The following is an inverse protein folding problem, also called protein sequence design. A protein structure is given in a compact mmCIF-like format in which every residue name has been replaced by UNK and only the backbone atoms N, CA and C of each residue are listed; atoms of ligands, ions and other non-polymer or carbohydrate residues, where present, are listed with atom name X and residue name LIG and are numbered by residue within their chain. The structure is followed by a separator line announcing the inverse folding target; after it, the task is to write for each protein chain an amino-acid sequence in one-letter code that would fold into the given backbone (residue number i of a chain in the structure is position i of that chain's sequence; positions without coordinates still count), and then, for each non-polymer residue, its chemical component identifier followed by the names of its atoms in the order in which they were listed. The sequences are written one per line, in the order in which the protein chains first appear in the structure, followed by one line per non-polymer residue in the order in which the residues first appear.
data_IF_444313321866
#
_entry.id   IF_444313321866
#
_cell.length_a   1.000
_cell.length_b   1.000
_cell.length_c   1.000
_cell.angle_alpha   90.00
_cell.angle_beta   90.00
_cell.angle_gamma   90.00
#
_symmetry.space_group_name_H-M   'P 1'
#
loop_
_entity.id
_entity.type
_entity.pdbx_description
1 polymer ?
#
# COMPACT_ATOMS: atom_id res chain seq x y z
N UNK A 1 23.17 48.61 39.45
CA UNK A 1 22.34 47.62 40.07
C UNK A 1 23.61 46.38 40.71
N UNK A 2 23.66 46.31 41.77
CA UNK A 2 25.04 44.70 42.22
C UNK A 2 24.46 43.60 41.38
N UNK A 3 25.40 43.04 40.98
CA UNK A 3 25.33 41.45 40.27
C UNK A 3 24.58 40.67 40.72
N UNK A 4 24.09 41.08 42.29
CA UNK A 4 23.68 39.92 42.99
C UNK A 4 21.95 40.19 42.46
N UNK A 5 21.67 42.05 42.53
CA UNK A 5 20.13 42.02 42.10
C UNK A 5 19.69 41.77 40.83
N UNK A 6 20.73 41.54 39.76
CA UNK A 6 20.38 41.12 38.58
C UNK A 6 20.13 39.39 38.21
N UNK A 7 20.90 38.70 38.77
CA UNK A 7 20.81 37.38 39.22
C UNK A 7 19.33 36.84 39.50
N UNK A 8 19.03 38.01 40.59
CA UNK A 8 17.41 38.06 41.20
C UNK A 8 16.62 38.12 40.70
N UNK A 9 16.57 39.32 39.91
CA UNK A 9 15.63 39.50 38.46
C UNK A 9 15.59 38.46 37.48
N UNK A 10 16.81 38.10 36.76
CA UNK A 10 16.77 36.86 35.91
C UNK A 10 16.09 35.57 36.74
N UNK A 11 16.17 35.05 37.76
CA UNK A 11 15.59 34.27 38.74
C UNK A 11 14.35 33.85 38.48
N UNK A 12 13.48 35.40 38.55
CA UNK A 12 12.18 35.42 38.93
C UNK A 12 11.64 35.38 37.50
N UNK A 13 12.45 36.14 36.54
CA UNK A 13 12.15 35.91 35.53
C UNK A 13 11.32 34.64 34.65
N UNK A 14 12.79 33.79 35.20
CA UNK A 14 12.18 32.52 34.35
C UNK A 14 11.27 31.75 35.21
N UNK A 15 11.25 31.83 36.34
CA UNK A 15 10.05 31.60 37.42
C UNK A 15 8.97 31.89 36.88
N UNK A 16 7.98 33.37 36.54
CA UNK A 16 7.56 33.52 36.13
C UNK A 16 7.26 32.95 34.80
N UNK A 17 8.43 32.80 33.73
CA UNK A 17 8.02 32.20 32.42
C UNK A 17 7.70 30.75 32.58
N UNK A 18 7.87 30.22 33.91
CA UNK A 18 7.92 28.33 34.02
C UNK A 18 6.02 28.37 34.47
N UNK A 19 5.91 29.44 35.02
CA UNK A 19 4.30 29.52 35.98
C UNK A 19 3.44 29.53 34.73
N UNK A 20 3.75 30.22 33.64
CA UNK A 20 2.73 30.89 32.62
C UNK A 20 2.89 29.91 31.39
N UNK A 21 3.88 29.20 31.26
CA UNK A 21 4.10 27.93 29.92
C UNK A 21 4.01 26.84 30.66
N UNK A 22 4.05 26.38 31.33
CA UNK A 22 3.99 24.73 32.40
C UNK A 22 2.66 24.13 32.49
N UNK A 23 1.46 25.56 32.92
CA UNK A 23 -0.04 24.76 32.99
C UNK A 23 -0.32 24.49 31.53
N UNK A 24 -0.27 25.42 30.73
CA UNK A 24 -0.61 25.34 28.97
C UNK A 24 0.24 24.04 28.74
N UNK A 25 1.55 23.45 28.93
CA UNK A 25 1.57 22.28 28.06
C UNK A 25 1.10 21.17 28.72
N UNK A 26 0.80 21.35 30.18
CA UNK A 26 0.05 20.27 31.48
C UNK A 26 -0.55 19.67 30.65
N UNK A 27 -1.52 20.98 30.41
CA UNK A 27 -3.49 20.52 30.06
C UNK A 27 -3.28 20.11 28.15
N UNK A 28 -2.48 20.73 27.77
CA UNK A 28 -1.73 19.91 26.40
C UNK A 28 -1.69 18.56 26.12
N UNK A 29 -0.93 18.07 27.29
CA UNK A 29 -0.12 17.13 27.12
C UNK A 29 -1.90 15.91 27.83
N UNK A 30 -2.37 16.25 28.45
CA UNK A 30 -3.46 15.56 29.09
C UNK A 30 -4.70 15.43 27.81
N UNK A 31 -5.16 16.68 26.99
CA UNK A 31 -5.86 16.43 25.94
C UNK A 31 -5.31 15.70 24.81
N UNK A 32 -4.22 15.74 24.98
CA UNK A 32 -3.49 14.04 23.35
C UNK A 32 -3.71 13.10 24.54
N UNK A 33 -3.47 12.85 25.37
CA UNK A 33 -3.42 11.53 26.11
C UNK A 33 -5.19 11.01 26.18
N UNK A 34 -5.96 12.41 26.53
CA UNK A 34 -7.45 11.64 26.57
C UNK A 34 -7.79 11.50 25.28
N UNK A 35 -7.33 12.71 24.00
CA UNK A 35 -7.93 12.09 22.12
C UNK A 35 -7.23 10.53 21.90
N UNK A 36 -6.20 10.11 22.46
CA UNK A 36 -5.65 9.04 22.31
C UNK A 36 -6.59 7.47 23.06
N UNK A 37 -6.95 8.10 24.35
CA UNK A 37 -7.73 6.93 25.21
C UNK A 37 -9.13 6.90 24.61
N UNK A 38 -9.65 7.90 24.11
CA UNK A 38 -11.10 7.60 23.54
C UNK A 38 -11.09 6.97 22.34
N UNK A 39 -9.81 6.49 21.85
CA UNK A 39 -9.79 6.11 20.46
C UNK A 39 -9.53 4.13 20.79
N UNK A 40 -8.94 4.01 21.96
CA UNK A 40 -8.89 2.59 22.21
C UNK A 40 -9.38 2.02 23.60
N UNK A 41 -10.37 2.85 24.01
CA UNK A 41 -11.46 2.20 25.03
C UNK A 41 -13.15 1.66 23.98
N UNK A 42 -12.84 1.07 23.12
CA UNK A 42 -13.77 0.34 22.59
C UNK A 42 -13.68 -1.75 21.81
N UNK A 43 -13.83 -2.21 22.86
CA UNK A 43 -14.25 -3.33 22.61
C UNK A 43 -12.69 -4.60 23.01
N UNK A 44 -12.09 -4.79 24.22
CA UNK A 44 -11.91 -6.06 24.15
C UNK A 44 -12.44 -7.33 24.24
N UNK A 45 -12.50 -8.07 23.25
CA UNK A 45 -13.21 -9.31 22.60
C UNK A 45 -12.30 -10.40 21.98
N UNK A 46 -12.28 -11.34 21.96
CA UNK A 46 -11.96 -12.67 21.33
C UNK A 46 -11.86 -12.35 19.91
N UNK A 47 -10.44 -12.67 19.45
CA UNK A 47 -10.31 -12.22 18.20
C UNK A 47 -11.39 -13.45 17.43
N UNK A 48 -12.55 -13.12 16.33
CA UNK A 48 -13.19 -13.81 15.44
C UNK A 48 -12.91 -12.38 14.85
N UNK A 49 -12.53 -12.42 13.42
CA UNK A 49 -12.46 -11.83 12.40
C UNK A 49 -13.87 -11.23 11.84
N UNK A 50 -14.66 -9.81 12.66
CA UNK A 50 -15.40 -9.16 12.64
C UNK A 50 -14.78 -8.48 11.57
N UNK A 51 -14.99 -8.22 10.22
CA UNK A 51 -14.52 -6.95 9.65
C UNK A 51 -16.39 -6.00 10.08
N UNK A 52 -14.78 -4.94 10.74
CA UNK A 52 -14.93 -3.77 11.60
C UNK A 52 -16.15 -3.13 10.75
N UNK A 53 -17.70 -3.62 11.12
CA UNK A 53 -18.80 -2.54 10.24
C UNK A 53 -19.23 -1.40 10.86
N UNK A 54 -18.68 0.20 10.35
CA UNK A 54 -19.18 1.37 11.21
C UNK A 54 -19.91 1.64 10.21
N UNK A 55 -21.71 2.07 10.81
CA UNK A 55 -22.37 2.71 10.20
C UNK A 55 -22.00 3.82 10.03
N UNK A 56 -21.83 4.76 9.31
CA UNK A 56 -21.79 5.99 9.12
C UNK A 56 -23.13 6.96 9.72
N UNK A 57 -23.14 8.38 10.17
CA UNK A 57 -24.08 9.23 10.08
C UNK A 57 -24.71 9.39 8.58
N UNK A 58 -24.08 9.13 7.54
CA UNK A 58 -24.71 9.10 6.60
C UNK A 58 -25.86 7.62 6.39
N UNK A 59 -25.49 6.71 7.21
CA UNK A 59 -26.30 5.44 6.76
C UNK A 59 -25.54 3.86 5.95
N UNK A 60 -24.43 4.66 5.24
CA UNK A 60 -23.31 4.07 4.71
C UNK A 60 -23.03 2.78 5.39
N UNK A 61 -22.75 1.79 5.44
CA UNK A 61 -22.20 0.62 6.00
C UNK A 61 -20.74 0.63 5.30
N UNK A 62 -19.88 0.61 6.11
CA UNK A 62 -18.58 0.75 5.89
C UNK A 62 -17.75 -0.89 6.56
N UNK A 63 -16.84 -1.26 5.56
CA UNK A 63 -16.22 -2.40 6.19
C UNK A 63 -15.02 -2.25 5.73
N UNK A 64 -13.91 -2.99 6.31
CA UNK A 64 -12.25 -3.22 5.98
C UNK A 64 -12.56 -4.09 4.59
N UNK A 65 -11.68 -3.33 3.81
CA UNK A 65 -11.05 -3.83 2.49
C UNK A 65 -9.81 -4.44 2.25
N UNK A 66 -8.80 -4.66 3.67
CA UNK A 66 -7.66 -4.89 3.66
C UNK A 66 -7.77 -6.73 3.49
N UNK A 67 -7.29 -7.32 3.00
CA UNK A 67 -7.00 -8.84 3.13
C UNK A 67 -5.94 -9.32 3.68
N UNK A 68 -6.20 -9.27 4.89
CA UNK A 68 -4.73 -9.74 5.86
C UNK A 68 -3.86 -10.91 5.69
N UNK A 69 -4.66 -11.85 5.18
CA UNK A 69 -3.97 -13.25 4.78
C UNK A 69 -3.64 -12.96 3.57
N UNK A 70 -3.49 -12.53 2.75
CA UNK A 70 -3.02 -11.83 1.50
C UNK A 70 -1.78 -11.09 2.07
N UNK A 71 -1.99 -10.53 2.79
CA UNK A 71 -0.16 -9.87 3.46
C UNK A 71 0.24 -10.23 4.25
N UNK A 72 0.15 -11.29 4.96
CA UNK A 72 0.64 -11.76 5.80
C UNK A 72 1.44 -13.09 5.06
N UNK A 73 0.88 -14.05 3.65
CA UNK A 73 1.53 -14.91 2.66
C UNK A 73 2.46 -13.72 1.88
N UNK A 74 2.29 -12.44 1.32
CA UNK A 74 2.94 -11.74 0.55
C UNK A 74 4.40 -11.22 2.04
N UNK A 75 4.31 -11.36 2.85
CA UNK A 75 4.97 -10.28 4.02
C UNK A 75 6.40 -11.91 3.97
N UNK A 76 6.01 -12.85 3.62
CA UNK A 76 6.59 -14.06 4.12
C UNK A 76 7.16 -15.16 2.94
N UNK A 77 7.25 -14.07 1.73
CA UNK A 77 7.43 -14.72 0.19
C UNK A 77 9.19 -14.06 0.19
N UNK A 78 9.81 -15.18 -0.54
CA UNK A 78 11.09 -14.87 -0.74
C UNK A 78 11.94 -15.05 -2.07
N UNK A 79 12.81 -14.39 -2.32
CA UNK A 79 13.15 -14.63 -3.94
C UNK A 79 13.63 -13.07 -4.83
N UNK A 80 14.00 -13.22 -5.55
CA UNK A 80 15.06 -12.21 -6.59
C UNK A 80 13.68 -11.23 -6.56
N UNK A 81 13.97 -10.05 -6.16
CA UNK A 81 12.45 -9.15 -6.96
C UNK A 81 11.11 -8.94 -5.35
N UNK A 82 11.79 -10.09 -4.80
CA UNK A 82 10.29 -10.18 -3.61
C UNK A 82 10.58 -8.75 -2.97
N UNK A 83 9.30 -8.25 -2.07
CA UNK A 83 9.16 -7.37 -1.41
C UNK A 83 9.96 -5.72 -1.79
N UNK A 84 9.87 -5.72 -3.71
CA UNK A 84 10.21 -4.66 -4.10
C UNK A 84 12.16 -4.40 -4.15
N UNK A 85 12.46 -5.67 -4.01
CA UNK A 85 14.25 -4.99 -3.73
C UNK A 85 14.86 -5.45 -4.85
N UNK A 86 15.94 -4.76 -5.27
CA UNK A 86 16.55 -5.08 -6.15
C UNK A 86 17.49 -6.05 -6.00
N UNK A 87 16.79 -6.61 -8.10
CA UNK A 87 17.47 -7.65 -8.58
C UNK A 87 18.79 -7.70 -8.66
N UNK A 88 19.63 -8.50 -7.95
CA UNK A 88 21.39 -8.76 -8.22
C UNK A 88 21.57 -9.36 -9.57
N UNK A 89 22.03 -7.88 -10.00
CA UNK A 89 22.43 -7.78 -11.25
C UNK A 89 23.87 -8.86 -11.83
N UNK A 90 23.72 -9.57 -12.79
CA UNK A 90 25.10 -10.38 -13.22
C UNK A 90 25.59 -9.46 -14.55
N UNK A 91 26.89 -9.90 -14.81
CA UNK A 91 27.33 -9.43 -16.40
C UNK A 91 26.20 -9.61 -17.27
N UNK A 92 25.84 -10.69 -17.80
CA UNK A 92 24.98 -10.83 -18.61
C UNK A 92 23.46 -10.06 -18.62
N UNK A 93 23.59 -9.29 -17.41
CA UNK A 93 22.33 -8.59 -17.13
C UNK A 93 21.96 -7.53 -17.53
N UNK A 94 23.37 -6.54 -18.11
CA UNK A 94 23.88 -5.00 -17.90
C UNK A 94 24.44 -4.77 -19.30
N UNK A 95 23.44 -5.99 -20.16
CA UNK A 95 23.85 -5.68 -21.75
C UNK A 95 22.81 -4.88 -22.55
N UNK A 96 23.43 -4.30 -23.62
CA UNK A 96 22.25 -2.98 -23.74
C UNK A 96 20.95 -3.68 -24.12
N UNK A 97 20.93 -4.96 -25.18
CA UNK A 97 20.11 -5.56 -26.24
C UNK A 97 18.96 -5.85 -24.84
N UNK A 98 19.08 -6.14 -23.45
CA UNK A 98 18.27 -6.26 -22.48
C UNK A 98 17.32 -5.00 -22.47
N UNK A 99 17.56 -4.00 -23.18
CA UNK A 99 16.59 -2.72 -22.94
C UNK A 99 16.25 -2.58 -24.48
N UNK A 100 16.89 -2.75 -25.39
CA UNK A 100 16.09 -2.49 -27.09
C UNK A 100 14.38 -2.74 -27.18
N UNK A 101 14.47 -3.61 -27.16
CA UNK A 101 12.93 -4.14 -27.25
C UNK A 101 11.75 -3.15 -26.27
N UNK A 102 12.08 -2.97 -25.18
CA UNK A 102 10.62 -2.23 -24.50
C UNK A 102 11.33 -1.38 -23.34
N UNK A 103 12.37 -0.16 -23.58
CA UNK A 103 13.36 0.47 -23.10
C UNK A 103 13.58 0.39 -21.63
N UNK A 104 13.36 -0.83 -21.11
CA UNK A 104 13.39 -1.49 -19.83
C UNK A 104 14.36 -3.12 -19.75
N UNK A 105 14.95 -3.14 -18.47
CA UNK A 105 15.63 -4.71 -18.47
C UNK A 105 14.50 -5.88 -18.72
N UNK A 106 14.65 -6.54 -19.91
CA UNK A 106 13.04 -7.52 -19.89
C UNK A 106 13.88 -8.76 -19.29
N UNK A 107 15.23 -9.36 -19.18
CA UNK A 107 15.64 -9.99 -18.98
C UNK A 107 15.64 -10.33 -17.44
N UNK A 108 15.96 -9.05 -16.40
CA UNK A 108 15.50 -8.82 -15.23
C UNK A 108 14.43 -9.07 -14.82
N UNK A 109 13.49 -8.51 -15.73
CA UNK A 109 11.86 -8.53 -15.65
C UNK A 109 11.66 -10.23 -15.64
N UNK A 110 11.64 -10.87 -16.49
CA UNK A 110 11.67 -12.20 -16.90
C UNK A 110 11.82 -13.24 -15.72
N UNK A 111 12.72 -12.88 -14.96
CA UNK A 111 13.71 -13.96 -13.28
C UNK A 111 13.03 -12.99 -12.12
N UNK A 112 12.07 -12.17 -12.30
CA UNK A 112 11.15 -11.71 -11.19
C UNK A 112 10.08 -12.69 -11.37
N UNK A 113 9.50 -13.34 -10.17
CA UNK A 113 8.08 -13.59 -10.11
C UNK A 113 7.10 -12.55 -10.69
N UNK A 114 6.06 -13.48 -11.76
CA UNK A 114 4.57 -12.18 -12.02
C UNK A 114 4.07 -12.19 -10.63
N UNK A 115 4.15 -13.11 -9.74
CA UNK A 115 3.50 -12.95 -8.47
C UNK A 115 4.26 -12.46 -7.21
N UNK A 116 5.35 -11.22 -7.55
CA UNK A 116 5.97 -10.48 -6.53
C UNK A 116 5.30 -9.96 -5.55
N UNK A 117 6.13 -10.29 -3.94
CA UNK A 117 5.44 -9.46 -3.15
C UNK A 117 6.05 -8.22 -3.55
N UNK A 118 5.16 -6.52 -2.62
CA UNK A 118 5.90 -5.31 -2.74
C UNK A 118 5.97 -4.88 -1.53
N UNK A 119 6.67 -3.82 -1.34
CA UNK A 119 6.31 -3.47 0.55
C UNK A 119 5.78 -2.41 0.35
N UNK A 120 4.91 -2.64 1.62
CA UNK A 120 3.55 -1.74 2.18
C UNK A 120 4.09 -0.05 1.95
N UNK A 121 4.26 0.87 1.72
CA UNK A 121 4.70 2.31 1.55
C UNK A 121 3.69 3.28 1.41
N UNK A 122 2.40 2.72 1.91
CA UNK A 122 1.33 3.92 2.20
C UNK A 122 1.51 4.84 3.68
N UNK A 123 0.98 5.39 3.69
CA UNK A 123 1.03 6.29 4.81
C UNK A 123 0.11 5.74 5.87
N UNK A 124 0.76 5.50 7.09
CA UNK A 124 0.00 4.29 8.26
C UNK A 124 -1.55 4.86 8.54
N UNK A 125 -1.51 6.03 8.54
CA UNK A 125 -3.78 6.18 8.62
C UNK A 125 -4.30 5.12 7.51
N UNK A 126 -3.39 4.92 6.63
CA UNK A 126 -4.06 4.38 5.37
C UNK A 126 -4.80 2.49 5.50
N UNK A 127 -4.20 1.77 6.75
CA UNK A 127 -4.22 0.81 7.30
C UNK A 127 -5.50 0.62 7.69
N UNK A 128 -6.11 2.29 8.44
CA UNK A 128 -6.96 1.75 9.55
C UNK A 128 -8.24 3.29 8.49
N UNK A 129 -8.46 3.10 6.80
CA UNK A 129 -9.70 3.21 6.31
C UNK A 129 -10.71 2.55 6.01
N UNK A 130 -11.62 2.59 6.61
CA UNK A 130 -12.51 1.91 5.69
C UNK A 130 -13.70 2.60 4.63
N UNK A 131 -13.68 1.44 3.52
CA UNK A 131 -14.89 1.87 2.66
C UNK A 131 -16.42 1.43 2.64
N UNK A 132 -17.13 1.57 1.55
CA UNK A 132 -18.46 1.07 1.75
C UNK A 132 -18.46 0.00 1.31
N UNK A 133 -19.57 -0.58 2.07
CA UNK A 133 -19.69 -2.27 1.39
C UNK A 133 -20.19 -2.67 0.33
N UNK A 134 -20.69 -1.47 -0.41
CA UNK A 134 -21.25 -1.41 -1.54
C UNK A 134 -20.69 -0.30 -2.59
N UNK A 135 -19.58 -0.80 -3.38
CA UNK A 135 -19.13 -0.14 -4.33
C UNK A 135 -19.72 -0.71 -5.79
N UNK A 136 -19.34 0.33 -6.95
CA UNK A 136 -19.50 -0.25 -8.22
C UNK A 136 -18.60 -1.31 -8.68
N UNK A 137 -18.62 -1.55 -9.70
CA UNK A 137 -17.61 -3.00 -9.99
C UNK A 137 -17.36 -2.18 -11.10
N UNK A 138 -15.82 -2.57 -11.93
CA UNK A 138 -15.29 -1.73 -12.46
C UNK A 138 -14.67 -3.00 -13.92
N UNK A 139 -14.91 -2.54 -14.77
CA UNK A 139 -14.05 -3.40 -16.07
C UNK A 139 -12.45 -2.65 -16.34
N UNK A 140 -11.39 -3.54 -16.77
CA UNK A 140 -10.27 -2.95 -16.06
C UNK A 140 -9.71 -3.23 -17.48
N UNK A 141 -9.18 -2.41 -18.12
CA UNK A 141 -8.86 -2.46 -19.74
C UNK A 141 -7.19 -2.13 -19.17
N UNK A 142 -6.67 -2.72 -20.41
CA UNK A 142 -4.82 -2.63 -20.35
C UNK A 142 -4.39 -2.74 -21.69
N UNK A 143 -4.33 -1.38 -22.28
CA UNK A 143 -4.16 -1.14 -24.18
C UNK A 143 -2.74 -1.75 -23.80
N UNK A 144 -2.22 -2.48 -25.01
CA UNK A 144 -0.64 -2.65 -25.10
C UNK A 144 -0.41 -2.96 -26.48
N UNK A 145 0.99 -2.43 -26.86
CA UNK A 145 1.68 -2.31 -28.27
C UNK A 145 3.24 -2.66 -27.62
N UNK A 146 3.45 -4.19 -28.60
CA UNK A 146 4.66 -4.92 -28.34
C UNK A 146 5.42 -4.35 -26.88
N UNK A 147 4.27 -4.77 -26.03
CA UNK A 147 4.86 -5.04 -24.48
C UNK A 147 5.67 -5.99 -24.13
N UNK A 148 6.88 -5.88 -23.42
CA UNK A 148 7.32 -7.16 -22.49
C UNK A 148 6.21 -8.54 -22.02
N UNK A 149 6.14 -9.87 -22.39
CA UNK A 149 5.12 -10.92 -21.96
C UNK A 149 5.27 -10.79 -20.30
N UNK A 150 6.51 -10.77 -19.85
CA UNK A 150 6.65 -10.66 -17.94
C UNK A 150 6.45 -9.91 -17.39
N UNK A 151 6.30 -8.27 -18.59
CA UNK A 151 5.75 -6.76 -17.39
C UNK A 151 4.52 -6.99 -17.87
N UNK A 152 3.97 -7.37 -19.16
CA UNK A 152 2.16 -7.68 -19.10
C UNK A 152 1.86 -8.64 -18.37
N UNK A 153 2.21 -9.59 -17.99
CA UNK A 153 1.61 -10.81 -17.28
C UNK A 153 1.48 -10.60 -15.81
N UNK A 154 2.57 -10.19 -15.70
CA UNK A 154 2.60 -9.04 -14.07
C UNK A 154 1.70 -8.38 -13.54
N UNK A 155 1.54 -7.40 -14.46
CA UNK A 155 0.37 -6.44 -14.56
C UNK A 155 -1.23 -7.19 -14.09
N UNK A 156 -1.48 -8.37 -15.24
CA UNK A 156 -2.55 -8.84 -15.35
C UNK A 156 -2.88 -9.61 -13.31
N UNK A 157 -1.39 -10.49 -13.12
CA UNK A 157 -0.93 -11.11 -12.63
C UNK A 157 -1.66 -10.18 -10.71
N UNK A 158 -0.90 -8.66 -10.93
CA UNK A 158 -0.85 -8.07 -9.95
C UNK A 158 -2.77 -7.52 -9.48
N UNK A 159 -2.90 -7.39 -10.36
CA UNK A 159 -4.72 -7.19 -10.49
C UNK A 159 -5.58 -8.28 -10.27
N UNK A 160 -5.77 -9.48 -10.49
CA UNK A 160 -6.49 -10.47 -9.59
C UNK A 160 -5.95 -10.93 -8.65
N UNK A 161 -4.98 -11.02 -8.21
CA UNK A 161 -4.32 -10.82 -7.07
C UNK A 161 -4.58 -9.94 -5.40
N UNK A 162 -4.50 -9.16 -5.97
CA UNK A 162 -4.88 -7.48 -5.03
C UNK A 162 -6.31 -6.73 -5.26
N UNK A 163 -6.81 -7.16 -6.54
CA UNK A 163 -7.95 -6.89 -6.43
C UNK A 163 -9.02 -7.45 -6.03
N UNK A 164 -10.14 -7.17 -5.50
CA UNK A 164 -11.37 -7.79 -4.75
C UNK A 164 -11.88 -8.69 -5.74
N UNK A 165 -12.16 -9.95 -6.13
CA UNK A 165 -12.80 -10.48 -7.62
C UNK A 165 -14.46 -9.75 -7.41
N UNK A 166 -15.45 -9.98 -6.49
CA UNK A 166 -16.38 -9.55 -6.39
C UNK A 166 -16.25 -7.68 -6.85
N UNK A 167 -15.27 -7.12 -6.95
CA UNK A 167 -15.52 -5.84 -7.61
C UNK A 167 -15.13 -5.77 -9.56
N UNK A 168 -14.51 -6.99 -9.38
CA UNK A 168 -13.90 -6.83 -10.85
C UNK A 168 -15.35 -7.43 -11.97
N UNK A 169 -15.78 -6.87 -13.14
CA UNK A 169 -16.40 -7.34 -14.16
C UNK A 169 -15.32 -8.25 -14.93
N UNK A 170 -14.57 -7.65 -15.22
CA UNK A 170 -13.82 -8.44 -16.55
C UNK A 170 -12.23 -7.59 -16.69
N UNK A 171 -11.50 -8.13 -16.99
CA UNK A 171 -10.06 -7.74 -17.27
C UNK A 171 -10.18 -7.68 -19.11
N UNK A 172 -9.93 -6.58 -19.26
CA UNK A 172 -9.61 -6.55 -21.48
C UNK A 172 -8.12 -6.10 -21.86
N UNK A 173 -7.71 -7.06 -22.49
CA UNK A 173 -6.05 -6.94 -23.06
C UNK A 173 -6.70 -6.14 -24.24
N UNK A 174 -6.23 -5.01 -24.51
CA UNK A 174 -6.43 -4.51 -26.33
C UNK A 174 -5.10 -4.36 -26.71
N UNK A 175 -5.22 -4.98 -27.51
CA UNK A 175 -3.77 -5.03 -28.58
C UNK A 175 -3.76 -4.10 -29.72
N UNK A 176 -2.86 -3.16 -29.07
CA UNK A 176 -2.96 -1.51 -30.47
C UNK A 176 -1.76 -2.50 -31.13
N UNK A 177 -2.01 -3.20 -31.92
CA UNK A 177 -1.63 -3.55 -33.44
C UNK A 177 0.20 -4.17 -32.98
N UNK A 178 0.32 -4.79 -32.51
CA UNK A 178 1.46 -5.53 -31.85
C UNK A 178 2.42 -6.09 -33.32
N UNK A 179 3.32 -5.65 -33.43
CA UNK A 179 4.64 -6.84 -34.46
C UNK A 179 5.40 -7.52 -33.85
N UNK A 180 4.91 -7.56 -32.63
CA UNK A 180 5.83 -9.09 -32.19
C UNK A 180 4.92 -10.27 -32.15
N UNK A 181 5.94 -10.80 -33.27
CA UNK A 181 4.82 -12.38 -33.75
C UNK A 181 5.45 -13.37 -32.52
N UNK A 182 4.32 -13.15 -32.07
CA UNK A 182 3.24 -13.95 -30.33
C UNK A 182 2.45 -14.33 -31.31
N UNK A 183 2.06 -15.25 -31.64
CA UNK A 183 1.13 -16.66 -31.59
C UNK A 183 0.71 -16.77 -30.47
N UNK A 184 1.16 -16.31 -29.07
CA UNK A 184 0.74 -16.70 -28.23
C UNK A 184 -0.17 -15.51 -27.61
N UNK A 185 -0.69 -14.53 -27.80
CA UNK A 185 -2.48 -13.56 -27.75
C UNK A 185 -3.26 -15.36 -27.70
N UNK A 186 -3.33 -16.03 -26.55
CA UNK A 186 -4.24 -16.56 -26.26
C UNK A 186 -4.44 -18.08 -27.21
N UNK A 187 -3.71 -19.16 -26.92
CA UNK A 187 -4.07 -20.44 -27.31
C UNK A 187 -5.13 -20.84 -25.71
N UNK A 188 -6.35 -20.07 -25.94
CA UNK A 188 -6.99 -20.40 -24.64
C UNK A 188 -6.28 -20.26 -23.11
N UNK A 189 -6.69 -19.37 -22.68
CA UNK A 189 -6.75 -19.00 -20.85
C UNK A 189 -7.82 -20.10 -20.52
N UNK A 190 -7.59 -21.57 -20.53
CA UNK A 190 -8.72 -22.32 -19.59
C UNK A 190 -9.00 -21.87 -18.02
N UNK A 191 -8.19 -20.98 -17.47
CA UNK A 191 -8.63 -20.48 -16.08
C UNK A 191 -9.40 -19.24 -16.16
N UNK A 192 -9.63 -19.08 -17.16
CA UNK A 192 -11.30 -17.88 -17.14
C UNK A 192 -12.71 -18.44 -17.32
N UNK A 193 -12.49 -19.53 -16.83
CA UNK A 193 -14.49 -20.20 -17.58
C UNK A 193 -14.79 -20.75 -15.53
N UNK A 194 -13.33 -20.51 -14.48
CA UNK A 194 -14.11 -20.88 -13.25
C UNK A 194 -13.32 -19.81 -12.38
N UNK A 195 -13.87 -18.58 -12.59
CA UNK A 195 -14.36 -17.20 -11.39
C UNK A 195 -15.73 -17.12 -11.85
#
# INVERSE_FOLDING_TARGET
MRRKEKRLLQFAGLLIAALLFLPNVGLWSLYRDRVFDNSLNTVDAPIQLRKVTQVGLDGVRRIDWHDYEAIRRDAARMGNGEQGKPFPLTENDRVDQAYRENGFNIYVSDRISLNRSLPDIRHENCRQKLYAEKLPNTSIIIPFHNEGWSSLLRTVHSVLNRSPSRLITEVILVDDFSDKGTSRCCPQFPFLDYV
#
